data_IF_352176218648
#
_entry.id   IF_352176218648
#
_cell.length_a   1.000
_cell.length_b   1.000
_cell.length_c   1.000
_cell.angle_alpha   90.00
_cell.angle_beta   90.00
_cell.angle_gamma   90.00
#
_symmetry.space_group_name_H-M   'P 1'
#
loop_
_entity.id
_entity.type
_entity.pdbx_description
1 polymer ?
#
# COMPACT_ATOMS: atom_id res chain seq x y z
N UNK A 1 38.08 -19.13 -68.10
CA UNK A 1 37.75 -19.48 -66.74
C UNK A 1 37.01 -17.58 -66.05
N UNK A 2 35.83 -17.80 -65.51
CA UNK A 2 35.32 -17.01 -65.05
C UNK A 2 35.33 -15.96 -63.50
N UNK A 3 36.04 -15.10 -63.44
CA UNK A 3 36.57 -14.42 -62.41
C UNK A 3 34.96 -14.08 -61.36
N UNK A 4 34.40 -14.74 -60.77
CA UNK A 4 33.39 -13.66 -60.12
C UNK A 4 34.23 -13.03 -59.10
N UNK A 5 33.05 -11.94 -59.18
CA UNK A 5 33.19 -10.47 -59.01
C UNK A 5 32.25 -10.38 -57.82
N UNK A 6 32.90 -10.83 -56.50
CA UNK A 6 32.56 -10.57 -54.80
C UNK A 6 31.84 -9.20 -55.09
N UNK A 7 30.47 -9.42 -55.05
CA UNK A 7 29.48 -7.67 -54.91
C UNK A 7 29.57 -7.15 -53.87
N UNK A 8 29.54 -5.75 -54.19
CA UNK A 8 29.59 -5.02 -52.64
C UNK A 8 28.46 -4.87 -51.93
N UNK A 9 27.42 -5.69 -52.04
CA UNK A 9 26.26 -6.14 -50.99
C UNK A 9 26.77 -7.38 -50.35
N UNK A 10 28.25 -8.10 -50.45
CA UNK A 10 28.27 -9.09 -49.95
C UNK A 10 29.11 -8.71 -48.91
N UNK A 11 29.58 -7.89 -48.74
CA UNK A 11 29.96 -7.45 -47.52
C UNK A 11 29.31 -6.23 -46.87
N UNK A 12 28.27 -5.59 -46.94
CA UNK A 12 27.78 -4.57 -45.88
C UNK A 12 26.82 -5.83 -44.65
N UNK A 13 26.13 -6.82 -45.54
CA UNK A 13 25.72 -7.82 -44.43
C UNK A 13 26.49 -8.22 -43.31
N UNK A 14 27.67 -8.33 -43.04
CA UNK A 14 28.42 -9.15 -42.47
C UNK A 14 28.75 -7.62 -41.40
N UNK A 15 28.94 -6.52 -41.77
CA UNK A 15 29.03 -5.53 -41.38
C UNK A 15 28.03 -4.58 -40.21
N UNK A 16 26.99 -4.85 -40.92
CA UNK A 16 25.87 -4.51 -40.52
C UNK A 16 25.32 -5.15 -38.86
N UNK A 17 25.71 -6.60 -39.55
CA UNK A 17 25.50 -7.50 -38.33
C UNK A 17 26.44 -7.40 -37.26
N UNK A 18 27.97 -7.29 -37.63
CA UNK A 18 28.98 -6.74 -36.20
C UNK A 18 28.08 -5.38 -35.87
N UNK A 19 27.89 -4.36 -37.00
CA UNK A 19 27.35 -2.94 -35.46
C UNK A 19 25.80 -3.07 -34.95
N UNK A 20 25.33 -4.65 -34.97
CA UNK A 20 23.82 -4.87 -34.19
C UNK A 20 24.99 -5.44 -32.51
N UNK A 21 25.35 -6.19 -33.08
CA UNK A 21 26.31 -6.99 -31.84
C UNK A 21 27.32 -6.03 -30.80
N UNK A 22 27.57 -5.12 -31.29
CA UNK A 22 28.42 -4.24 -30.92
C UNK A 22 27.77 -3.02 -29.98
N UNK A 23 26.25 -3.13 -29.46
CA UNK A 23 25.12 -2.56 -29.25
C UNK A 23 25.38 -2.89 -27.59
N UNK A 24 25.24 -4.17 -26.64
CA UNK A 24 26.07 -4.48 -26.21
C UNK A 24 26.56 -4.28 -25.45
N UNK A 25 26.96 -3.15 -24.75
CA UNK A 25 28.01 -3.58 -23.50
C UNK A 25 27.43 -3.10 -22.23
N UNK A 26 27.91 -4.81 -21.44
CA UNK A 26 26.60 -4.91 -20.22
C UNK A 26 27.63 -4.43 -19.22
N UNK A 27 28.76 -4.01 -19.26
CA UNK A 27 29.69 -3.34 -18.21
C UNK A 27 28.98 -2.26 -17.34
N UNK A 28 27.95 -1.53 -17.68
CA UNK A 28 27.31 -0.43 -16.90
C UNK A 28 25.37 -0.86 -16.47
N UNK A 29 25.57 -1.99 -17.32
CA UNK A 29 24.03 -2.52 -17.40
C UNK A 29 24.10 -3.68 -15.95
N UNK A 30 25.22 -4.34 -15.44
CA UNK A 30 25.06 -5.22 -14.69
C UNK A 30 26.30 -4.74 -13.64
N UNK A 31 26.16 -3.95 -12.76
CA UNK A 31 27.04 -3.25 -12.04
C UNK A 31 27.49 -3.84 -10.87
N UNK A 32 28.57 -4.12 -10.23
CA UNK A 32 29.38 -4.60 -9.40
C UNK A 32 28.77 -3.97 -7.86
N UNK A 33 27.36 -3.38 -7.77
CA UNK A 33 26.43 -3.70 -6.80
C UNK A 33 25.40 -3.88 -6.58
N UNK A 34 25.00 -4.62 -5.20
CA UNK A 34 23.95 -5.38 -4.90
C UNK A 34 22.51 -4.67 -4.57
N UNK A 35 21.80 -4.32 -5.52
CA UNK A 35 20.34 -3.67 -5.64
C UNK A 35 19.40 -4.03 -4.24
N UNK A 36 18.57 -3.41 -3.84
CA UNK A 36 17.99 -4.49 -2.66
C UNK A 36 16.98 -5.77 -2.97
N UNK A 37 16.62 -6.03 -3.80
CA UNK A 37 15.97 -7.41 -4.60
C UNK A 37 16.84 -8.41 -5.52
N UNK A 38 17.72 -7.83 -5.21
CA UNK A 38 18.85 -8.69 -6.17
C UNK A 38 19.29 -10.07 -5.41
N UNK A 39 19.00 -10.92 -6.22
CA UNK A 39 19.96 -12.29 -5.78
C UNK A 39 21.22 -12.23 -5.26
N UNK A 40 21.89 -12.41 -4.16
CA UNK A 40 23.08 -12.78 -4.46
C UNK A 40 23.78 -14.23 -3.35
N UNK A 41 24.81 -14.59 -3.66
CA UNK A 41 25.58 -15.84 -3.31
C UNK A 41 26.38 -15.42 -1.79
N UNK A 42 25.94 -14.18 -1.27
CA UNK A 42 26.73 -13.87 -0.17
C UNK A 42 26.03 -14.28 0.93
N UNK A 43 25.12 -14.76 1.00
CA UNK A 43 23.71 -15.21 1.90
C UNK A 43 23.64 -16.74 1.68
N UNK A 44 22.87 -17.54 2.66
CA UNK A 44 22.43 -18.87 2.41
C UNK A 44 21.07 -19.15 2.01
N UNK A 45 20.44 -17.76 1.99
CA UNK A 45 19.00 -17.49 1.19
C UNK A 45 18.80 -17.23 0.39
N UNK A 46 19.77 -16.45 -0.46
CA UNK A 46 19.97 -15.79 -1.78
C UNK A 46 19.83 -13.93 -1.94
N UNK A 47 19.45 -13.71 -0.61
CA UNK A 47 18.96 -12.40 -0.73
C UNK A 47 19.58 -11.20 -0.24
N UNK A 48 19.57 -10.42 -1.40
CA UNK A 48 20.11 -9.04 -1.08
C UNK A 48 19.57 -8.41 0.30
N UNK A 49 18.43 -8.14 0.72
CA UNK A 49 17.56 -7.59 1.54
C UNK A 49 17.79 -8.15 2.60
N UNK A 50 18.51 -8.11 3.90
CA UNK A 50 18.24 -8.67 5.08
C UNK A 50 17.84 -8.50 6.10
N UNK A 51 17.12 -8.99 6.90
CA UNK A 51 16.26 -8.51 7.89
C UNK A 51 16.80 -7.52 9.10
N UNK A 52 16.21 -7.08 9.57
CA UNK A 52 16.55 -5.71 10.92
C UNK A 52 17.02 -6.71 12.22
N UNK A 53 18.19 -6.39 12.72
CA UNK A 53 18.32 -7.33 13.65
C UNK A 53 17.16 -6.83 14.77
N UNK A 54 16.51 -7.90 15.74
CA UNK A 54 15.88 -7.50 16.54
C UNK A 54 16.20 -6.41 17.71
N UNK A 55 15.01 -5.61 18.79
CA UNK A 55 15.54 -4.26 19.09
C UNK A 55 16.58 -3.00 19.07
N UNK A 56 16.60 -3.19 17.18
CA UNK A 56 17.00 -2.22 16.89
C UNK A 56 15.79 -0.82 16.18
N UNK A 57 16.14 0.02 16.87
CA UNK A 57 15.21 1.33 16.64
C UNK A 57 16.25 2.64 15.64
N UNK A 58 15.37 2.53 14.45
CA UNK A 58 16.34 3.07 13.71
C UNK A 58 15.95 5.00 14.05
N UNK A 59 16.69 5.73 13.51
CA UNK A 59 17.17 7.01 13.98
C UNK A 59 15.70 7.73 13.55
N UNK A 60 15.50 7.80 12.02
CA UNK A 60 14.13 8.24 11.10
C UNK A 60 13.13 6.95 11.23
N UNK A 61 11.66 7.87 11.52
CA UNK A 61 10.54 6.51 10.84
C UNK A 61 10.64 5.56 12.34
N UNK A 62 9.89 4.74 11.70
CA UNK A 62 9.64 3.63 12.45
C UNK A 62 8.36 3.64 13.53
N UNK A 63 7.79 2.71 14.19
CA UNK A 63 6.55 2.62 15.00
C UNK A 63 7.01 3.76 16.66
N UNK A 64 5.66 4.55 16.61
CA UNK A 64 5.51 5.56 17.54
C UNK A 64 5.86 4.90 19.01
N UNK A 65 6.78 5.51 19.95
CA UNK A 65 7.31 5.16 21.15
C UNK A 65 5.60 4.69 22.01
N UNK A 66 4.60 5.71 22.00
CA UNK A 66 3.62 5.18 22.66
C UNK A 66 2.14 5.42 21.55
N UNK A 67 1.18 4.35 21.72
CA UNK A 67 0.07 4.65 20.57
C UNK A 67 -1.22 5.38 21.57
N UNK A 68 -1.32 6.74 21.03
CA UNK A 68 -2.51 7.62 22.00
C UNK A 68 -3.62 5.90 21.44
N UNK A 69 -4.55 6.59 22.81
CA UNK A 69 -6.37 6.07 22.91
C UNK A 69 -6.72 7.03 21.44
N UNK A 70 -6.64 8.39 21.05
CA UNK A 70 -7.45 8.88 19.62
C UNK A 70 -6.06 9.06 18.87
N UNK A 71 -6.89 9.71 17.52
CA UNK A 71 -6.28 10.00 16.34
C UNK A 71 -6.13 11.25 16.71
N UNK A 72 -3.80 11.02 16.62
CA UNK A 72 -3.61 12.40 16.85
C UNK A 72 -3.40 13.46 15.52
N UNK A 73 -4.04 13.01 14.46
CA UNK A 73 -3.54 13.70 13.23
C UNK A 73 -5.00 14.66 13.06
N UNK A 74 -4.75 15.74 12.08
CA UNK A 74 -5.74 16.74 12.04
C UNK A 74 -7.25 16.13 11.37
N UNK A 75 -8.44 15.91 11.95
CA UNK A 75 -9.86 15.36 10.80
C UNK A 75 -9.90 16.38 10.12
N UNK A 76 -9.19 16.49 8.84
CA UNK A 76 -9.71 17.00 7.88
C UNK A 76 -9.83 16.71 6.71
N UNK A 77 -10.22 16.96 5.17
CA UNK A 77 -10.37 16.45 3.93
C UNK A 77 -9.39 16.10 3.39
N UNK A 78 -7.91 16.41 3.33
CA UNK A 78 -6.65 15.87 3.47
C UNK A 78 -6.41 14.33 3.90
N UNK A 79 -6.25 14.89 5.05
CA UNK A 79 -6.49 13.49 6.19
C UNK A 79 -7.02 12.27 5.70
N UNK A 80 -8.76 12.58 5.33
CA UNK A 80 -9.43 11.66 5.17
C UNK A 80 -9.38 11.29 3.59
N UNK A 81 -9.21 11.90 2.41
CA UNK A 81 -8.80 11.27 1.04
C UNK A 81 -7.45 10.90 1.28
N UNK A 82 -6.36 10.92 2.32
CA UNK A 82 -5.65 10.38 1.93
C UNK A 82 -5.84 8.50 2.86
N UNK A 83 -6.61 9.05 3.68
CA UNK A 83 -7.06 7.40 4.44
C UNK A 83 -7.82 6.99 3.91
N UNK A 84 -8.65 7.57 3.03
CA UNK A 84 -9.65 6.69 1.79
C UNK A 84 -9.01 5.75 1.07
N UNK A 85 -7.94 6.77 0.32
CA UNK A 85 -6.75 6.14 -0.59
C UNK A 85 -5.93 4.87 0.14
N UNK A 86 -5.80 5.12 0.88
CA UNK A 86 -4.69 3.83 1.66
C UNK A 86 -5.73 2.97 1.79
N UNK A 87 -6.65 2.91 2.75
CA UNK A 87 -7.87 2.13 3.33
C UNK A 87 -8.47 1.04 1.93
N UNK A 88 -8.63 2.08 0.91
CA UNK A 88 -8.99 1.43 -0.54
C UNK A 88 -7.84 0.28 -1.15
N UNK A 89 -6.92 0.72 -1.22
CA UNK A 89 -5.68 -0.55 -1.27
C UNK A 89 -5.40 -1.57 -0.26
N UNK A 90 -5.27 -1.18 1.07
CA UNK A 90 -5.05 -2.34 1.97
C UNK A 90 -5.98 -3.22 2.41
N UNK A 91 -7.21 -2.40 2.68
CA UNK A 91 -7.98 -2.74 3.50
C UNK A 91 -9.56 -3.17 3.29
N UNK A 92 -9.86 -2.34 1.99
CA UNK A 92 -11.09 -3.18 1.42
C UNK A 92 -10.88 -4.32 0.57
N UNK A 93 -9.85 -4.80 0.27
CA UNK A 93 -10.35 -6.39 -0.69
C UNK A 93 -10.74 -7.32 0.14
N UNK A 94 -10.60 -7.04 1.66
CA UNK A 94 -11.39 -7.88 2.38
C UNK A 94 -12.32 -7.35 3.24
N UNK A 95 -12.40 -5.95 4.10
CA UNK A 95 -13.32 -5.33 4.95
C UNK A 95 -14.68 -4.91 3.97
N UNK A 96 -14.08 -4.70 2.23
CA UNK A 96 -15.06 -4.11 1.89
C UNK A 96 -14.79 -2.74 1.37
N UNK A 97 -15.27 -1.54 0.42
CA UNK A 97 -15.48 -0.01 0.31
C UNK A 97 -16.51 0.19 1.51
N UNK A 98 -17.47 0.06 1.90
CA UNK A 98 -18.60 0.47 2.75
C UNK A 98 -18.40 -0.01 4.64
N UNK A 99 -16.71 -0.68 4.46
CA UNK A 99 -16.75 -1.34 6.03
C UNK A 99 -17.18 -2.34 6.36
N UNK A 100 -18.35 -3.06 5.53
CA UNK A 100 -19.30 -4.20 5.93
C UNK A 100 -18.79 -5.79 6.49
N UNK A 101 -17.69 -5.69 6.03
CA UNK A 101 -16.83 -7.18 6.65
C UNK A 101 -17.05 -7.92 4.93
N UNK A 102 -17.43 -7.46 3.87
CA UNK A 102 -17.99 -7.85 2.42
C UNK A 102 -16.96 -7.86 1.70
N UNK A 103 -15.90 -7.79 1.53
CA UNK A 103 -15.15 -7.66 0.30
C UNK A 103 -14.87 -8.94 -0.30
N UNK A 104 -14.11 -8.55 -1.57
CA UNK A 104 -14.27 -9.65 -2.79
C UNK A 104 -13.28 -10.98 -2.10
N UNK A 105 -12.66 -10.50 -1.11
CA UNK A 105 -11.81 -11.98 -0.92
C UNK A 105 -12.56 -12.73 0.27
N UNK A 106 -13.12 -12.37 0.88
CA UNK A 106 -14.36 -12.86 1.55
C UNK A 106 -15.31 -13.67 0.93
N UNK A 107 -16.01 -13.07 -0.51
CA UNK A 107 -16.61 -13.54 -1.71
C UNK A 107 -16.33 -14.71 -1.74
N UNK A 108 -14.87 -15.11 -1.66
CA UNK A 108 -14.00 -16.14 -2.32
C UNK A 108 -13.76 -17.37 -1.18
N UNK A 109 -14.32 -17.15 0.03
CA UNK A 109 -14.09 -17.93 1.09
C UNK A 109 -13.53 -17.72 2.26
N UNK A 110 -12.67 -16.36 2.02
CA UNK A 110 -11.60 -16.06 3.24
C UNK A 110 -12.62 -15.70 4.80
N UNK A 111 -12.40 -15.91 5.51
CA UNK A 111 -13.90 -15.53 7.05
C UNK A 111 -13.85 -13.97 7.03
N UNK A 112 -14.77 -13.78 7.11
CA UNK A 112 -15.27 -12.40 6.67
C UNK A 112 -14.86 -11.68 8.40
N UNK A 113 -14.00 -10.62 8.49
CA UNK A 113 -13.84 -9.55 9.28
C UNK A 113 -14.93 -8.80 9.75
N UNK A 114 -15.12 -8.48 11.03
CA UNK A 114 -16.27 -7.83 11.82
C UNK A 114 -16.20 -6.42 10.91
N UNK A 115 -17.93 -6.22 10.95
CA UNK A 115 -17.93 -4.98 10.32
C UNK A 115 -17.61 -3.78 11.41
N UNK A 116 -17.16 -2.45 10.85
CA UNK A 116 -16.75 -1.49 11.80
C UNK A 116 -18.15 -0.95 12.03
N UNK A 117 -19.47 -0.87 11.74
CA UNK A 117 -20.66 -0.46 12.01
C UNK A 117 -20.95 -1.24 13.35
N UNK A 118 -19.85 -2.68 13.67
CA UNK A 118 -21.00 -2.97 15.17
C UNK A 118 -20.86 -1.92 16.28
N UNK A 119 -21.58 -2.00 17.27
CA UNK A 119 -21.71 -1.17 18.51
C UNK A 119 -20.00 -1.33 18.87
N UNK A 120 -19.69 -2.60 18.92
CA UNK A 120 -18.22 -2.94 19.82
C UNK A 120 -17.13 -2.43 18.96
N UNK A 121 -17.26 -2.31 18.09
CA UNK A 121 -16.14 -1.14 17.09
C UNK A 121 -16.32 0.02 16.52
N UNK A 122 -17.51 0.71 16.92
CA UNK A 122 -17.98 1.83 17.30
C UNK A 122 -16.76 2.55 18.74
N UNK A 123 -17.35 1.85 19.90
CA UNK A 123 -17.11 1.75 21.36
C UNK A 123 -15.50 2.24 21.74
N UNK A 124 -14.81 0.84 20.42
CA UNK A 124 -13.38 1.16 20.50
C UNK A 124 -12.74 2.25 20.81
N UNK A 125 -11.81 2.42 21.35
CA UNK A 125 -10.49 3.36 20.98
C UNK A 125 -10.01 3.53 19.70
N UNK A 126 -9.30 4.65 19.26
CA UNK A 126 -8.28 4.37 18.02
C UNK A 126 -7.07 3.86 17.89
N UNK A 127 -6.34 3.66 19.42
CA UNK A 127 -5.37 2.71 19.63
C UNK A 127 -5.66 1.43 19.22
N UNK A 128 -7.03 0.60 19.23
CA UNK A 128 -7.22 -0.70 19.26
C UNK A 128 -7.13 -0.62 17.60
N UNK A 129 -7.59 -0.19 16.55
CA UNK A 129 -7.43 -0.10 15.43
C UNK A 129 -5.98 0.31 14.78
N UNK A 130 -5.08 1.12 15.29
CA UNK A 130 -3.71 0.70 15.21
C UNK A 130 -3.05 -0.07 15.41
N UNK A 131 -3.18 -0.41 16.44
CA UNK A 131 -2.37 -1.95 16.88
C UNK A 131 -2.87 -3.13 16.22
N UNK A 132 -4.22 -3.55 15.45
CA UNK A 132 -4.71 -4.26 14.72
C UNK A 132 -4.17 -4.19 13.47
N UNK A 133 -3.99 -2.73 12.98
CA UNK A 133 -3.21 -2.90 11.48
C UNK A 133 -1.84 -3.27 11.42
N UNK A 134 -1.01 -2.95 12.72
CA UNK A 134 0.58 -2.78 12.68
C UNK A 134 0.59 -4.39 13.20
N UNK A 135 -0.02 -4.93 13.99
CA UNK A 135 0.14 -6.44 14.71
C UNK A 135 -0.69 -7.57 14.16
N UNK A 136 -1.75 -7.07 13.62
CA UNK A 136 -3.06 -8.37 13.13
C UNK A 136 -3.50 -9.05 14.43
N UNK A 137 -4.80 -8.98 13.92
CA UNK A 137 -5.62 -10.06 14.73
C UNK A 137 -6.16 -11.27 14.21
N UNK A 138 -6.48 -11.97 14.94
CA UNK A 138 -7.15 -13.37 14.67
C UNK A 138 -6.69 -13.69 13.13
N UNK A 139 -7.62 -13.99 11.96
CA UNK A 139 -7.08 -14.25 10.71
C UNK A 139 -6.71 -12.77 9.91
N UNK A 140 -6.61 -11.63 10.55
CA UNK A 140 -5.95 -10.71 9.98
C UNK A 140 -4.80 -10.57 10.52
N UNK A 141 -3.32 -10.39 9.09
CA UNK A 141 -2.00 -10.49 8.89
C UNK A 141 -1.75 -8.95 9.59
N UNK A 142 -0.15 -9.27 10.10
CA UNK A 142 0.05 -7.55 10.51
C UNK A 142 0.49 -7.14 9.19
N UNK A 143 0.02 -5.82 9.11
CA UNK A 143 0.56 -4.91 7.76
C UNK A 143 1.40 -3.81 8.44
N UNK A 144 2.25 -3.77 8.95
CA UNK A 144 3.34 -2.91 9.76
C UNK A 144 4.28 -2.66 8.85
N UNK A 145 4.78 -3.40 7.96
CA UNK A 145 5.74 -3.55 6.86
C UNK A 145 5.21 -2.76 5.52
N UNK A 146 4.05 -2.55 5.12
CA UNK A 146 3.31 -2.29 4.18
C UNK A 146 2.31 -0.78 4.55
N UNK A 147 2.23 -0.34 5.74
CA UNK A 147 1.14 0.93 6.17
C UNK A 147 2.03 1.41 6.91
N UNK A 148 2.78 2.80 6.92
CA UNK A 148 3.31 3.53 7.61
C UNK A 148 2.50 4.15 8.98
N UNK A 149 3.15 4.55 10.21
CA UNK A 149 2.38 5.01 11.55
C UNK A 149 1.41 5.83 10.62
N UNK A 150 1.79 7.24 10.36
CA UNK A 150 0.96 8.11 9.79
C UNK A 150 -0.07 7.69 8.81
N UNK A 151 -0.02 7.03 8.13
CA UNK A 151 -1.13 6.11 7.22
C UNK A 151 -1.86 5.46 7.91
N UNK A 152 -1.70 4.50 8.88
CA UNK A 152 -2.71 3.93 9.98
C UNK A 152 -3.57 4.91 10.35
N UNK A 153 -2.52 5.71 11.20
CA UNK A 153 -3.97 6.92 11.50
C UNK A 153 -4.53 7.28 10.50
N UNK A 154 -4.55 7.84 9.40
CA UNK A 154 -5.33 8.01 8.11
C UNK A 154 -6.40 7.31 7.97
N UNK A 155 -5.77 6.04 7.80
CA UNK A 155 -6.61 5.07 7.44
C UNK A 155 -7.97 5.09 8.41
N UNK A 156 -7.75 4.98 10.15
CA UNK A 156 -8.67 5.42 10.94
C UNK A 156 -9.35 6.20 11.20
N UNK A 157 -8.85 7.81 10.69
CA UNK A 157 -9.83 8.39 10.44
C UNK A 157 -10.71 8.17 9.51
N UNK A 158 -10.42 7.44 8.39
CA UNK A 158 -11.12 7.24 7.10
C UNK A 158 -12.02 5.80 7.89
N UNK A 159 -12.03 5.17 8.49
CA UNK A 159 -12.68 4.29 9.01
C UNK A 159 -13.87 5.06 10.36
N UNK A 160 -13.62 5.66 10.81
CA UNK A 160 -14.10 6.72 11.34
C UNK A 160 -15.19 7.33 10.85
N UNK A 161 -14.79 8.01 9.82
CA UNK A 161 -16.21 8.39 8.73
C UNK A 161 -16.82 7.40 8.10
N UNK A 162 -16.45 6.36 7.82
CA UNK A 162 -17.51 5.40 7.42
C UNK A 162 -18.12 4.67 8.59
N UNK A 163 -18.28 4.88 10.32
CA UNK A 163 -19.39 4.50 10.98
C UNK A 163 -19.72 5.45 10.98
N UNK A 164 -20.04 7.06 10.78
CA UNK A 164 -20.04 8.21 10.86
C UNK A 164 -21.24 8.40 9.58
N UNK A 165 -21.34 7.83 8.54
CA UNK A 165 -21.80 7.53 7.45
C UNK A 165 -23.25 6.65 7.59
N UNK A 166 -23.07 6.35 8.83
CA UNK A 166 -24.21 4.85 8.49
C UNK A 166 -24.99 5.40 10.08
N UNK A 167 -24.18 6.06 11.02
CA UNK A 167 -25.12 6.76 12.24
C UNK A 167 -25.41 7.72 12.88
N UNK A 168 -24.84 8.88 11.60
CA UNK A 168 -24.75 10.25 12.35
C UNK A 168 -26.25 10.55 12.27
N UNK A 169 -26.50 11.61 13.15
CA UNK A 169 -27.93 11.65 13.35
C UNK A 169 -28.09 13.59 13.37
N UNK A 170 -29.09 14.35 12.82
CA UNK A 170 -28.90 15.50 12.48
C UNK A 170 -28.22 16.74 13.60
N UNK A 171 -28.53 16.18 15.32
CA UNK A 171 -28.15 16.77 15.73
C UNK A 171 -26.33 16.53 15.83
N UNK A 172 -25.89 16.01 15.24
CA UNK A 172 -24.54 15.85 15.54
C UNK A 172 -23.82 16.70 14.10
N UNK A 173 -24.51 17.48 13.42
CA UNK A 173 -24.46 18.84 12.91
C UNK A 173 -24.47 19.57 13.28
N UNK A 174 -23.39 20.96 13.38
CA UNK A 174 -23.50 21.95 13.87
C UNK A 174 -24.61 23.10 13.32
N UNK A 175 -25.15 23.85 13.70
CA UNK A 175 -25.97 24.32 13.71
C UNK A 175 -25.83 25.75 12.44
N UNK A 176 -24.94 25.62 12.68
CA UNK A 176 -24.78 27.07 11.56
C UNK A 176 -24.16 26.71 10.08
N UNK A 177 -24.28 24.95 9.98
CA UNK A 177 -23.67 23.94 8.43
C UNK A 177 -25.30 23.50 8.12
N UNK A 178 -26.61 24.64 8.61
CA UNK A 178 -27.76 23.71 8.15
C UNK A 178 -28.12 24.55 7.24
N UNK A 179 -29.11 24.56 6.12
CA UNK A 179 -29.62 23.08 5.50
C UNK A 179 -28.39 22.61 5.01
N UNK A 180 -27.77 21.28 5.48
CA UNK A 180 -27.35 20.62 4.23
C UNK A 180 -27.12 20.68 2.89
N UNK A 181 -26.07 21.01 2.31
CA UNK A 181 -26.11 21.21 0.73
C UNK A 181 -26.77 20.09 -0.06
N UNK A 182 -27.62 20.11 -0.65
CA UNK A 182 -28.14 18.88 -1.39
C UNK A 182 -27.27 17.55 -1.74
N UNK A 183 -27.77 16.65 -1.46
CA UNK A 183 -26.74 15.33 -2.07
C UNK A 183 -25.83 15.00 -3.17
N UNK A 184 -24.20 15.41 -3.53
CA UNK A 184 -24.26 15.62 -4.89
C UNK A 184 -24.62 13.73 -6.03
N UNK A 185 -24.99 14.15 -6.70
CA UNK A 185 -25.25 13.27 -7.69
C UNK A 185 -24.08 12.21 -7.63
N UNK A 186 -23.73 11.05 -6.95
CA UNK A 186 -22.41 10.08 -7.97
C UNK A 186 -23.14 9.58 -8.62
N UNK A 187 -22.22 10.01 -10.13
CA UNK A 187 -22.55 9.49 -11.16
C UNK A 187 -21.72 7.71 -10.94
N UNK A 188 -22.41 6.84 -11.64
CA UNK A 188 -22.13 5.47 -11.02
C UNK A 188 -20.53 5.03 -11.85
#
# INVERSE_FOLDING_TARGET
MRRAGLGRHALMAPLLALTLVACEQPDMANQPRVDTYEPTPAFSDGRAARPIPDGTVARDGGEPATIPAHNPLPINRATLDHGRHQFEVFCAPCHGRNGKGRGVIVQRGFPAPPSYHSARLRDADDAHFYRVIRDGYGAMYPYASRVAPRDRWAIIAYIRSLQFSQHARPEDVPADRWPLPAPRKVTP
#
